data_IF_440552851081
#
_entry.id   IF_440552851081
#
_cell.length_a   1.000
_cell.length_b   1.000
_cell.length_c   1.000
_cell.angle_alpha   90.00
_cell.angle_beta   90.00
_cell.angle_gamma   90.00
#
_symmetry.space_group_name_H-M   'P 1'
#
loop_
_entity.id
_entity.type
_entity.pdbx_description
1 polymer ?
#
# COMPACT_ATOMS: atom_id res chain seq x y z
N UNK A 1 65.51 3.80 14.41
CA UNK A 1 64.17 4.39 14.55
C UNK A 1 63.06 4.26 14.28
N UNK A 2 62.47 2.90 15.53
CA UNK A 2 62.54 2.76 16.96
C UNK A 2 61.70 3.89 17.09
N UNK A 3 60.36 3.09 17.68
CA UNK A 3 59.92 3.34 18.81
C UNK A 3 58.70 2.28 18.85
N UNK A 4 58.40 1.68 20.00
CA UNK A 4 57.68 0.03 20.30
C UNK A 4 56.64 0.62 21.80
N UNK A 5 56.00 -0.35 21.68
CA UNK A 5 55.21 -0.56 23.36
C UNK A 5 53.54 0.28 23.33
N UNK A 6 52.54 -0.79 23.33
CA UNK A 6 51.60 -1.56 24.31
C UNK A 6 51.52 -0.77 25.57
N UNK A 7 50.39 -1.88 25.96
CA UNK A 7 49.44 -1.68 27.51
C UNK A 7 48.35 -0.60 27.61
N UNK A 8 47.43 -0.92 28.19
CA UNK A 8 46.62 -1.71 28.95
C UNK A 8 45.53 -1.83 29.80
N UNK A 9 44.37 -2.51 29.95
CA UNK A 9 43.40 -2.42 30.60
C UNK A 9 43.28 -1.40 32.27
N UNK A 10 42.45 -0.86 32.27
CA UNK A 10 41.33 -1.25 33.66
C UNK A 10 40.24 0.17 33.74
N UNK A 11 39.27 -0.02 34.21
CA UNK A 11 38.67 -0.72 35.25
C UNK A 11 38.12 0.27 36.64
N UNK A 12 37.12 -0.10 36.50
CA UNK A 12 35.77 0.99 38.05
C UNK A 12 34.99 0.68 37.69
N UNK A 13 33.73 -0.19 38.89
CA UNK A 13 32.62 0.10 38.73
C UNK A 13 32.06 1.20 40.35
N UNK A 14 30.61 1.12 40.46
CA UNK A 14 29.48 0.90 41.60
C UNK A 14 29.25 2.58 41.78
N UNK A 15 28.14 2.46 41.93
CA UNK A 15 27.36 3.56 43.17
C UNK A 15 25.96 4.08 42.58
N UNK A 16 24.75 3.74 43.17
CA UNK A 16 24.59 3.63 44.56
C UNK A 16 23.04 3.52 44.79
N UNK A 17 22.78 2.54 45.76
CA UNK A 17 21.56 2.16 46.36
C UNK A 17 20.83 3.63 46.75
N UNK A 18 19.44 3.27 46.61
CA UNK A 18 17.72 4.07 47.47
C UNK A 18 17.40 3.09 47.79
N UNK A 19 17.90 2.38 48.74
CA UNK A 19 16.89 1.88 49.74
C UNK A 19 15.79 2.58 50.51
N UNK A 20 14.54 2.61 50.64
CA UNK A 20 13.40 2.95 51.22
C UNK A 20 12.41 2.07 51.56
N UNK A 21 12.51 0.98 52.84
CA UNK A 21 12.11 -0.08 53.28
C UNK A 21 11.36 1.69 54.70
N UNK A 22 10.23 1.72 55.15
CA UNK A 22 9.77 0.71 56.07
C UNK A 22 8.17 1.05 56.47
N UNK A 23 6.91 0.53 57.03
CA UNK A 23 6.35 0.71 57.82
C UNK A 23 4.81 1.19 57.31
N UNK A 24 4.00 -0.58 57.24
CA UNK A 24 3.26 -0.95 58.24
C UNK A 24 1.95 -0.21 58.23
N UNK A 25 0.52 -0.93 57.52
CA UNK A 25 -0.36 -1.60 58.41
C UNK A 25 -1.81 -2.31 57.61
N UNK A 26 -2.07 -3.32 58.55
CA UNK A 26 -3.44 -4.43 58.04
C UNK A 26 -4.49 -3.33 58.25
N UNK A 27 -5.86 -3.60 57.34
CA UNK A 27 -6.99 -2.87 58.07
C UNK A 27 -7.92 -3.91 56.74
N UNK A 28 -8.63 -5.06 57.66
CA UNK A 28 -9.39 -6.17 57.01
C UNK A 28 -10.74 -5.32 57.33
N UNK A 29 -11.75 -5.87 56.69
CA UNK A 29 -12.82 -5.84 56.51
C UNK A 29 -13.78 -4.31 56.47
N UNK A 30 -14.81 -4.44 55.38
CA UNK A 30 -16.36 -4.23 55.05
C UNK A 30 -16.96 -4.76 53.82
N UNK A 31 -18.01 -5.83 54.25
CA UNK A 31 -18.52 -6.16 52.88
C UNK A 31 -19.28 -5.19 52.09
N UNK A 32 -19.68 -5.33 50.86
CA UNK A 32 -20.81 -5.52 49.75
C UNK A 32 -22.15 -4.92 50.28
N UNK A 33 -22.43 -3.88 49.44
CA UNK A 33 -23.62 -4.25 48.44
C UNK A 33 -24.23 -3.24 47.79
N UNK A 34 -24.13 -2.45 46.58
CA UNK A 34 -24.41 -1.42 45.80
C UNK A 34 -24.63 -2.77 44.63
N UNK A 35 -26.60 -2.10 44.87
CA UNK A 35 -27.97 -2.61 44.06
C UNK A 35 -27.39 -1.84 42.45
N UNK A 36 -26.50 -2.30 41.83
CA UNK A 36 -26.37 -2.08 40.38
C UNK A 36 -27.47 -2.33 39.82
N UNK A 37 -27.74 -1.70 38.76
CA UNK A 37 -29.58 -1.60 37.80
C UNK A 37 -29.03 -2.41 36.59
N UNK A 38 -28.90 -4.04 36.65
CA UNK A 38 -28.72 -4.68 35.30
C UNK A 38 -30.05 -4.11 34.01
N UNK A 39 -29.30 -3.10 34.07
CA UNK A 39 -29.96 -2.80 32.42
C UNK A 39 -28.65 -3.29 30.99
N UNK A 40 -28.72 -5.03 30.75
CA UNK A 40 -28.59 -4.91 29.61
C UNK A 40 -28.74 -4.46 28.65
N UNK A 41 -27.78 -3.08 28.41
CA UNK A 41 -28.01 -2.44 27.07
C UNK A 41 -27.18 -3.14 26.23
N UNK A 42 -28.07 -4.39 25.42
CA UNK A 42 -27.52 -5.10 24.40
C UNK A 42 -26.57 -4.11 22.80
N UNK A 43 -25.28 -4.47 23.41
CA UNK A 43 -24.39 -3.26 22.59
C UNK A 43 -24.74 -4.13 21.22
N UNK A 44 -25.43 -3.25 20.31
CA UNK A 44 -25.23 -2.85 19.13
C UNK A 44 -24.13 -2.72 18.59
N UNK A 45 -23.14 -3.94 18.43
CA UNK A 45 -22.09 -3.24 17.86
C UNK A 45 -22.00 -3.12 16.25
N UNK A 46 -21.79 -1.77 16.02
CA UNK A 46 -21.65 -1.59 14.53
C UNK A 46 -20.98 -2.62 13.72
N UNK A 47 -22.09 -3.26 12.81
CA UNK A 47 -21.53 -4.08 11.42
C UNK A 47 -20.56 -3.62 10.45
N UNK A 48 -19.35 -3.52 10.69
CA UNK A 48 -18.43 -2.71 9.91
C UNK A 48 -18.66 -3.49 8.17
N UNK A 49 -19.72 -2.78 7.75
CA UNK A 49 -19.64 -3.38 6.48
C UNK A 49 -18.01 -3.64 5.34
N UNK A 50 -18.17 -4.38 5.26
CA UNK A 50 -16.96 -5.16 3.90
C UNK A 50 -16.43 -3.71 3.18
N UNK A 51 -15.05 -3.31 3.35
CA UNK A 51 -15.01 -1.86 3.05
C UNK A 51 -14.99 -2.06 1.25
N UNK A 52 -16.08 -1.41 0.50
CA UNK A 52 -15.74 -1.43 -1.00
C UNK A 52 -14.08 -1.06 -1.47
N UNK A 53 -13.72 -1.98 -2.80
CA UNK A 53 -12.71 -0.86 -3.07
C UNK A 53 -12.53 0.24 -3.25
N UNK A 54 -11.63 0.94 -2.94
CA UNK A 54 -11.95 2.70 -3.84
C UNK A 54 -11.38 2.60 -4.62
N UNK A 55 -11.54 1.62 -5.66
CA UNK A 55 -11.11 1.70 -7.66
C UNK A 55 -11.73 0.66 -7.57
N UNK A 56 -12.72 0.72 -8.72
CA UNK A 56 -13.73 -0.22 -9.66
C UNK A 56 -13.11 -0.88 -11.02
N UNK A 57 -12.31 -2.13 -10.73
CA UNK A 57 -11.74 -2.35 -12.05
C UNK A 57 -11.61 -3.77 -11.74
N UNK A 58 -12.08 -3.92 -12.86
CA UNK A 58 -12.17 -5.61 -13.54
C UNK A 58 -10.93 -6.35 -14.32
N UNK A 59 -10.65 -7.52 -14.55
CA UNK A 59 -9.73 -8.30 -15.27
C UNK A 59 -9.78 -8.15 -16.46
N UNK A 60 -11.26 -8.32 -17.40
CA UNK A 60 -11.33 -7.55 -18.10
C UNK A 60 -11.13 -5.93 -18.75
N UNK A 61 -11.08 -5.78 -17.50
CA UNK A 61 -10.59 -3.50 -17.78
C UNK A 61 -9.53 -3.84 -18.26
N UNK A 62 -8.29 -4.67 -17.73
CA UNK A 62 -6.95 -4.43 -17.89
C UNK A 62 -6.57 -5.53 -18.87
N UNK A 63 -7.31 -5.87 -19.66
CA UNK A 63 -7.06 -6.75 -21.49
C UNK A 63 -6.31 -5.69 -21.97
N UNK A 64 -6.25 -5.56 -22.99
CA UNK A 64 -5.61 -5.07 -24.04
C UNK A 64 -4.48 -3.85 -24.16
N UNK A 65 -4.32 -3.06 -25.41
CA UNK A 65 -3.38 -1.91 -25.86
C UNK A 65 -3.31 -0.91 -25.18
N UNK A 66 -1.51 -0.78 -24.35
CA UNK A 66 -1.24 0.55 -23.05
C UNK A 66 -0.25 0.87 -23.87
N UNK A 67 -0.14 2.19 -23.69
CA UNK A 67 0.94 2.84 -23.34
C UNK A 67 1.74 2.83 -22.21
N UNK A 68 3.40 2.50 -21.59
CA UNK A 68 4.00 2.40 -20.43
C UNK A 68 4.31 3.51 -20.23
N UNK A 69 4.48 4.36 -19.14
CA UNK A 69 5.11 5.32 -18.77
C UNK A 69 5.53 4.65 -17.15
N UNK A 70 6.33 5.55 -16.89
CA UNK A 70 6.55 5.50 -15.17
C UNK A 70 6.82 6.88 -14.58
N UNK A 71 6.56 7.67 -13.05
CA UNK A 71 6.65 8.59 -12.56
C UNK A 71 7.26 8.71 -10.82
N UNK A 72 8.02 9.42 -10.78
CA UNK A 72 9.12 9.49 -9.55
C UNK A 72 8.07 10.52 -8.63
N UNK A 73 8.09 11.79 -9.21
CA UNK A 73 7.31 12.94 -8.48
C UNK A 73 5.77 12.98 -8.61
N UNK A 74 4.76 13.10 -7.80
CA UNK A 74 3.24 13.19 -8.47
C UNK A 74 2.96 14.42 -9.21
N UNK A 75 3.63 15.29 -8.99
CA UNK A 75 3.45 16.30 -10.64
C UNK A 75 4.16 16.44 -11.59
N UNK A 76 4.58 15.17 -12.11
CA UNK A 76 4.69 14.69 -13.02
C UNK A 76 4.21 13.61 -13.48
N UNK A 77 3.14 13.29 -12.87
CA UNK A 77 1.99 12.79 -13.61
C UNK A 77 1.71 12.95 -15.00
N UNK A 78 0.61 14.06 -15.39
CA UNK A 78 0.32 14.80 -16.36
C UNK A 78 0.97 14.30 -17.23
N UNK A 79 2.53 14.87 -17.37
CA UNK A 79 3.16 14.90 -18.40
C UNK A 79 3.60 13.02 -19.06
N UNK A 80 3.80 12.40 -17.70
CA UNK A 80 4.00 10.85 -18.20
C UNK A 80 2.69 10.12 -18.88
N UNK A 81 2.09 10.49 -18.78
CA UNK A 81 0.41 10.15 -19.06
C UNK A 81 0.81 10.21 -20.62
N UNK A 82 0.92 11.94 -20.73
CA UNK A 82 1.08 11.79 -22.06
C UNK A 82 2.11 11.21 -23.19
N UNK A 83 3.55 10.89 -22.52
CA UNK A 83 4.62 10.27 -22.82
C UNK A 83 4.29 8.74 -23.30
N UNK A 84 3.34 8.34 -22.35
CA UNK A 84 2.65 6.85 -22.18
C UNK A 84 2.10 6.44 -23.50
N UNK A 85 0.96 7.50 -23.56
CA UNK A 85 0.55 7.27 -24.94
C UNK A 85 0.77 7.84 -26.30
N UNK A 86 2.25 8.22 -26.13
CA UNK A 86 3.19 8.39 -27.53
C UNK A 86 3.45 6.80 -27.61
N UNK A 87 3.82 6.03 -26.84
CA UNK A 87 4.49 4.79 -26.83
C UNK A 87 3.44 3.62 -27.82
N UNK A 88 2.40 4.49 -28.11
CA UNK A 88 1.15 3.36 -28.43
C UNK A 88 1.48 2.73 -29.64
N UNK A 89 2.25 3.51 -30.58
CA UNK A 89 2.71 2.61 -31.67
C UNK A 89 3.23 1.35 -31.55
N UNK A 90 4.68 1.07 -30.62
CA UNK A 90 4.65 -0.15 -29.81
C UNK A 90 4.05 -0.34 -28.25
N UNK A 91 2.97 -0.55 -28.18
CA UNK A 91 2.16 -1.10 -27.30
C UNK A 91 2.62 -2.18 -26.40
N UNK A 92 2.65 -1.94 -25.16
CA UNK A 92 2.59 -3.22 -24.05
C UNK A 92 0.91 -3.58 -24.00
N UNK A 93 0.95 -4.67 -24.11
CA UNK A 93 -0.19 -5.78 -24.59
C UNK A 93 -0.15 -6.53 -23.59
N UNK A 94 -1.36 -6.41 -22.73
CA UNK A 94 -1.87 -7.18 -21.33
C UNK A 94 -2.94 -7.99 -22.00
N UNK A 95 -2.46 -9.59 -22.03
CA UNK A 95 -3.78 -10.68 -23.04
C UNK A 95 -4.46 -11.33 -21.23
N UNK A 96 -5.10 -12.32 -21.93
CA UNK A 96 -6.04 -12.79 -20.96
C UNK A 96 -4.72 -14.05 -20.45
N UNK A 97 -4.83 -14.15 -18.98
CA UNK A 97 -3.94 -15.30 -18.52
C UNK A 97 -4.85 -16.76 -18.81
N UNK A 98 -4.84 -17.66 -18.18
CA UNK A 98 -5.11 -19.35 -18.52
C UNK A 98 -5.82 -19.54 -16.97
N UNK A 99 -5.71 -18.91 -15.88
CA UNK A 99 -6.59 -18.55 -15.04
C UNK A 99 -7.12 -17.69 -14.54
N UNK A 100 -8.19 -16.79 -15.36
CA UNK A 100 -8.66 -16.11 -15.20
C UNK A 100 -7.93 -14.64 -14.56
N UNK A 101 -6.72 -14.66 -14.94
CA UNK A 101 -5.83 -13.64 -14.29
C UNK A 101 -5.20 -12.71 -15.64
N UNK A 102 -4.36 -12.16 -15.84
CA UNK A 102 -3.52 -11.09 -16.96
C UNK A 102 -2.19 -11.57 -17.29
N UNK A 103 -1.65 -11.57 -18.03
CA UNK A 103 -0.14 -11.86 -18.74
C UNK A 103 0.53 -10.50 -18.54
N UNK A 104 1.10 -10.30 -17.35
CA UNK A 104 1.77 -9.47 -17.46
C UNK A 104 3.24 -9.38 -17.09
N UNK A 105 4.42 -8.63 -17.10
CA UNK A 105 5.73 -8.49 -16.53
C UNK A 105 5.70 -8.00 -15.08
N UNK A 106 6.54 -8.88 -14.11
CA UNK A 106 6.88 -8.26 -13.03
C UNK A 106 7.84 -7.55 -12.88
N UNK A 107 8.32 -7.09 -11.80
CA UNK A 107 9.49 -6.29 -12.03
C UNK A 107 11.05 -6.70 -12.30
N UNK A 108 11.78 -6.66 -13.20
CA UNK A 108 13.25 -7.29 -13.30
C UNK A 108 12.66 -8.84 -14.40
N UNK A 109 11.52 -8.99 -14.88
CA UNK A 109 11.05 -10.16 -15.43
C UNK A 109 10.96 -9.62 -17.08
N UNK A 110 11.99 -10.73 -17.75
CA UNK A 110 12.20 -10.68 -19.19
C UNK A 110 11.11 -11.29 -19.75
N UNK A 111 10.14 -12.15 -19.04
CA UNK A 111 8.81 -13.22 -19.65
C UNK A 111 7.68 -12.48 -18.79
N UNK A 112 6.24 -12.49 -19.44
CA UNK A 112 5.17 -12.03 -18.73
C UNK A 112 5.22 -13.03 -17.81
N UNK A 113 4.08 -12.78 -16.49
CA UNK A 113 3.81 -14.00 -16.01
C UNK A 113 2.47 -13.82 -15.69
N UNK A 114 1.32 -14.58 -15.34
CA UNK A 114 -0.14 -14.59 -15.39
C UNK A 114 -0.19 -13.64 -13.50
N UNK A 115 -0.57 -12.43 -13.56
CA UNK A 115 -1.11 -11.71 -12.53
C UNK A 115 -2.86 -11.46 -12.05
N UNK A 116 -3.00 -11.92 -11.12
CA UNK A 116 -4.62 -12.03 -10.51
C UNK A 116 -4.71 -10.43 -10.19
N UNK A 117 -6.07 -9.46 -10.06
CA UNK A 117 -6.46 -8.93 -9.28
C UNK A 117 -6.80 -9.31 -7.81
N UNK A 118 -6.74 -8.83 -6.69
CA UNK A 118 -6.71 -9.18 -5.68
C UNK A 118 -7.32 -7.65 -5.03
N UNK A 119 -8.74 -7.63 -3.92
CA UNK A 119 -8.78 -7.10 -2.74
C UNK A 119 -8.73 -7.40 -1.79
N UNK A 120 -8.25 -6.10 -0.78
CA UNK A 120 -7.81 -6.87 0.07
C UNK A 120 -7.90 -5.02 1.16
N UNK A 121 -8.92 -4.68 2.12
CA UNK A 121 -8.66 -3.48 3.23
C UNK A 121 -9.02 -2.22 2.13
N UNK A 122 -10.04 -2.01 1.13
CA UNK A 122 -10.37 -1.52 0.08
C UNK A 122 -8.90 -1.27 -0.66
N UNK A 123 -8.54 -1.94 -0.58
CA UNK A 123 -7.43 -1.29 -1.89
C UNK A 123 -7.75 -2.68 -3.06
N UNK A 124 -6.69 -2.35 -4.28
CA UNK A 124 -6.67 -3.12 -5.45
C UNK A 124 -5.40 -3.18 -5.69
N UNK A 125 -5.28 -4.86 -5.50
CA UNK A 125 -3.21 -4.63 -6.24
C UNK A 125 -3.70 -6.40 -7.14
N UNK A 126 -2.34 -6.22 -8.09
CA UNK A 126 -2.17 -6.74 -9.48
C UNK A 126 -1.13 -7.57 -8.96
N UNK A 127 -0.86 -8.53 -8.86
CA UNK A 127 0.76 -9.55 -8.74
C UNK A 127 0.28 -11.02 -9.33
N UNK A 128 1.48 -11.98 -8.71
CA UNK A 128 0.76 -12.96 -8.58
C UNK A 128 -0.15 -14.05 -7.87
N UNK A 129 -0.47 -15.08 -8.40
CA UNK A 129 -1.84 -15.70 -7.48
C UNK A 129 -1.07 -15.91 -6.10
N UNK A 130 -2.22 -15.72 -5.38
CA UNK A 130 -1.69 -15.84 -3.31
C UNK A 130 -2.42 -14.43 -2.74
N UNK A 131 -1.68 -13.72 -1.48
CA UNK A 131 -2.08 -12.84 -0.70
C UNK A 131 -1.88 -11.49 -1.28
N UNK A 132 -2.72 -10.68 -1.07
CA UNK A 132 -3.13 -9.17 -1.42
C UNK A 132 -1.81 -8.32 -0.76
N UNK A 133 -1.53 -7.69 -1.50
CA UNK A 133 0.11 -6.76 -0.85
C UNK A 133 0.63 -7.32 -0.24
N UNK A 134 1.83 -8.05 -1.36
CA UNK A 134 2.75 -8.53 -1.39
C UNK A 134 4.05 -8.07 -1.60
N UNK A 135 5.32 -7.58 -1.64
CA UNK A 135 6.11 -6.65 -2.04
C UNK A 135 6.43 -7.23 -3.90
N UNK A 136 5.91 -8.20 -4.33
CA UNK A 136 5.92 -8.76 -5.92
C UNK A 136 4.54 -7.86 -6.35
N UNK A 137 3.74 -7.45 -5.84
CA UNK A 137 2.05 -6.26 -5.79
C UNK A 137 2.29 -5.29 -6.51
N UNK A 138 1.82 -4.55 -7.78
CA UNK A 138 1.23 -3.04 -7.63
C UNK A 138 0.22 -3.12 -6.90
N UNK A 139 -0.27 -1.99 -6.15
CA UNK A 139 -1.47 -1.38 -5.85
C UNK A 139 -2.03 -0.53 -6.95
N UNK A 140 -3.00 -0.67 -7.52
CA UNK A 140 -3.70 -0.01 -8.59
C UNK A 140 -4.68 1.34 -7.64
N UNK A 141 -3.93 2.30 -7.58
CA UNK A 141 -4.22 3.44 -6.67
C UNK A 141 -5.17 4.81 -7.84
N UNK A 142 -5.48 4.51 -8.65
CA UNK A 142 -6.49 4.92 -9.90
C UNK A 142 -6.70 4.06 -11.11
N UNK A 143 -8.14 3.95 -11.17
CA UNK A 143 -8.51 4.28 -12.86
C UNK A 143 -9.65 4.63 -13.14
N UNK A 144 -9.19 5.95 -13.97
CA UNK A 144 -10.03 6.59 -15.04
C UNK A 144 -9.45 7.30 -15.36
N UNK A 145 -10.35 7.45 -16.92
CA UNK A 145 -9.86 8.09 -18.21
C UNK A 145 -8.84 6.93 -19.00
N UNK A 146 -9.24 5.76 -19.11
CA UNK A 146 -8.23 4.75 -19.72
C UNK A 146 -6.75 5.02 -18.87
N UNK A 147 -6.47 5.23 -17.69
CA UNK A 147 -5.37 5.60 -17.21
C UNK A 147 -5.05 4.98 -15.88
N UNK A 148 -4.04 3.46 -15.67
CA UNK A 148 -4.03 3.33 -14.48
C UNK A 148 -2.92 3.46 -13.74
N UNK A 149 -2.84 4.07 -12.23
CA UNK A 149 -1.85 4.45 -11.54
C UNK A 149 -1.80 3.14 -10.46
N UNK A 150 -0.59 2.85 -10.35
CA UNK A 150 0.03 1.30 -10.61
C UNK A 150 1.23 1.58 -9.19
N UNK A 151 1.41 2.13 -8.69
CA UNK A 151 2.46 2.00 -7.35
C UNK A 151 2.74 0.55 -7.35
N UNK A 152 4.22 0.05 -6.85
CA UNK A 152 5.20 -0.90 -6.34
C UNK A 152 4.29 -1.02 -5.06
N UNK A 153 4.30 -2.01 -4.37
CA UNK A 153 4.05 -2.40 -2.61
C UNK A 153 5.41 -2.27 -2.15
N UNK A 154 6.60 -3.11 -2.89
CA UNK A 154 7.90 -3.20 -2.31
C UNK A 154 8.44 -1.38 -2.62
N UNK A 155 9.02 -0.88 -2.26
CA UNK A 155 9.81 0.28 -2.15
C UNK A 155 10.74 0.40 -2.84
N UNK A 156 11.87 -0.59 -2.91
CA UNK A 156 13.06 -0.62 -3.32
C UNK A 156 12.37 -0.69 -5.28
N UNK A 157 11.41 -1.37 -5.31
CA UNK A 157 10.83 -1.84 -6.86
C UNK A 157 10.71 -0.10 -7.41
N UNK A 158 9.63 0.77 -6.54
CA UNK A 158 9.20 1.60 -6.73
C UNK A 158 10.65 2.96 -7.17
N UNK A 159 11.67 2.82 -6.39
CA UNK A 159 12.85 3.69 -5.88
C UNK A 159 13.30 3.42 -7.95
N UNK A 160 13.86 1.97 -8.19
CA UNK A 160 14.20 1.62 -9.36
C UNK A 160 13.33 2.04 -10.34
N UNK A 161 12.10 1.62 -10.73
CA UNK A 161 11.43 1.71 -11.57
C UNK A 161 10.50 2.63 -11.57
N UNK A 162 10.14 3.53 -11.09
CA UNK A 162 8.80 4.75 -10.18
C UNK A 162 7.80 3.73 -10.15
N UNK A 163 6.75 4.57 -9.94
CA UNK A 163 5.31 4.51 -10.10
C UNK A 163 4.80 4.46 -11.77
N UNK A 164 4.16 2.94 -12.04
CA UNK A 164 3.70 2.66 -13.14
C UNK A 164 2.50 3.16 -13.53
N UNK A 165 2.86 3.62 -14.69
CA UNK A 165 1.12 4.60 -15.58
C UNK A 165 1.25 3.56 -16.85
N UNK A 166 0.09 3.48 -17.03
CA UNK A 166 -0.46 2.27 -18.31
C UNK A 166 -1.74 3.53 -18.43
N UNK A 167 -1.56 3.88 -19.93
CA UNK A 167 -2.69 4.29 -20.74
C UNK A 167 -3.35 3.86 -21.49
N UNK A 168 -4.29 3.63 -21.72
CA UNK A 168 -4.94 2.86 -22.88
C UNK A 168 -4.89 3.64 -24.15
N UNK A 169 -4.51 2.52 -24.89
CA UNK A 169 -4.08 2.92 -26.58
C UNK A 169 -5.64 3.29 -27.27
N UNK A 170 -5.57 4.42 -28.35
CA UNK A 170 -6.24 4.60 -29.18
C UNK A 170 -7.76 5.18 -28.41
N UNK A 171 -7.59 5.60 -27.15
CA UNK A 171 -8.53 6.25 -26.44
C UNK A 171 -7.89 8.06 -26.14
N UNK A 172 -8.05 8.67 -27.21
CA UNK A 172 -8.30 10.34 -26.56
C UNK A 172 -8.15 11.24 -25.57
N UNK A 173 -7.07 11.54 -24.92
CA UNK A 173 -7.29 11.83 -23.51
C UNK A 173 -8.26 12.08 -22.87
N UNK A 174 -8.93 11.70 -22.29
CA UNK A 174 -10.37 12.37 -21.48
C UNK A 174 -10.32 14.12 -21.52
N UNK A 175 -11.59 14.32 -22.13
CA UNK A 175 -11.69 16.30 -21.76
C UNK A 175 -11.65 16.39 -20.15
N UNK A 176 -11.15 17.47 -19.84
CA UNK A 176 -10.89 17.67 -18.17
C UNK A 176 -11.90 17.44 -17.84
N UNK A 177 -12.02 17.43 -16.64
CA UNK A 177 -13.26 16.96 -15.98
C UNK A 177 -13.58 18.57 -16.00
N UNK A 178 -14.79 18.91 -15.65
CA UNK A 178 -15.40 20.37 -16.00
C UNK A 178 -15.16 20.28 -14.21
N UNK A 179 -14.87 22.05 -13.69
CA UNK A 179 -14.94 21.90 -12.25
C UNK A 179 -16.33 21.78 -11.50
N UNK A 180 -16.40 20.91 -11.12
CA UNK A 180 -17.89 20.71 -9.88
C UNK A 180 -17.92 21.96 -9.41
N UNK A 181 -19.36 22.06 -10.13
CA UNK A 181 -20.03 23.41 -9.14
C UNK A 181 -19.79 23.27 -7.50
N UNK A 182 -19.52 24.24 -7.18
CA UNK A 182 -19.65 24.21 -6.12
C UNK A 182 -20.59 24.57 -5.37
N UNK A 183 -21.12 23.63 -4.25
CA UNK A 183 -22.53 23.11 -4.19
C UNK A 183 -22.65 24.99 -3.32
N UNK A 184 -23.68 25.78 -3.98
CA UNK A 184 -24.40 26.94 -3.37
C UNK A 184 -25.19 26.76 -1.92
N UNK A 185 -24.25 26.54 -0.83
CA UNK A 185 -25.19 27.05 0.37
C UNK A 185 -25.64 28.05 0.97
#
# INVERSE_FOLDING_TARGET
MEQTATTSVDGAPFGALCRNATCWLAGAAALLAISGCASVTERVVPSVAPATPSVSITTEDLVGNWGLGSFRQEADLPRTINEARRYCSNPYVITRGPNNGVMMYLADQSQPSELVLKNASGRVYIGPPGPAGTPKDRQITSFQDGVIVAPWVDPSVTARYGTMVFARCGQPASAPAAPRPAASG
#
